data_IF_475085033735
#
_entry.id   IF_475085033735
#
_cell.length_a   1.000
_cell.length_b   1.000
_cell.length_c   1.000
_cell.angle_alpha   90.00
_cell.angle_beta   90.00
_cell.angle_gamma   90.00
#
_symmetry.space_group_name_H-M   'P 1'
#
loop_
_entity.id
_entity.type
_entity.pdbx_description
1 polymer ?
#
# COMPACT_ATOMS: atom_id res chain seq x y z
N UNK A 1 -4.60 11.48 -5.33
CA UNK A 1 -4.09 10.51 -4.88
C UNK A 1 -2.30 11.10 -4.25
N UNK A 2 -1.63 11.22 -5.60
CA UNK A 2 -0.23 11.89 -5.51
C UNK A 2 -0.44 13.69 -5.20
N UNK A 3 -1.03 14.02 -5.29
CA UNK A 3 -1.51 15.86 -5.55
C UNK A 3 -0.54 16.32 -4.25
N UNK A 4 -0.39 15.36 -3.09
CA UNK A 4 0.75 16.11 -2.47
C UNK A 4 2.15 16.06 -2.45
N UNK A 5 2.09 15.00 -2.90
CA UNK A 5 3.28 15.20 -3.99
C UNK A 5 4.40 16.60 -4.57
N UNK A 6 3.15 16.91 -5.60
CA UNK A 6 3.31 17.96 -6.64
C UNK A 6 3.52 18.80 -5.73
N UNK A 7 2.32 19.25 -4.75
CA UNK A 7 2.22 20.50 -4.09
C UNK A 7 3.92 21.03 -2.76
N UNK A 8 4.52 19.62 -2.91
CA UNK A 8 5.55 19.32 -1.86
C UNK A 8 6.75 20.17 -3.09
N UNK A 9 6.83 19.17 -4.35
CA UNK A 9 8.01 19.42 -5.18
C UNK A 9 7.76 21.30 -5.26
N UNK A 10 6.53 21.44 -5.46
CA UNK A 10 6.28 23.29 -5.87
C UNK A 10 7.24 24.24 -4.43
N UNK A 11 6.99 23.71 -3.41
CA UNK A 11 7.51 24.48 -2.38
C UNK A 11 9.08 24.03 -2.09
N UNK A 12 9.64 23.69 -2.95
CA UNK A 12 10.64 23.43 -2.67
C UNK A 12 11.86 23.73 -3.74
N UNK A 13 12.72 24.96 -2.48
CA UNK A 13 13.19 26.28 -2.80
C UNK A 13 14.35 26.32 -3.73
N UNK A 14 14.52 25.00 -3.72
CA UNK A 14 16.09 25.17 -4.01
C UNK A 14 16.21 24.29 -5.36
N UNK A 15 15.42 23.92 -6.07
CA UNK A 15 15.37 22.83 -7.85
C UNK A 15 14.71 24.16 -8.43
N UNK A 16 15.27 24.43 -9.76
CA UNK A 16 14.90 25.24 -10.89
C UNK A 16 13.45 24.58 -11.25
N UNK A 17 12.36 25.43 -11.60
CA UNK A 17 11.09 25.13 -12.37
C UNK A 17 10.92 23.87 -13.17
N UNK A 18 11.49 23.88 -14.31
CA UNK A 18 11.72 23.03 -15.43
C UNK A 18 12.19 21.57 -14.41
N UNK A 19 13.57 21.29 -13.64
CA UNK A 19 13.78 19.90 -12.76
C UNK A 19 12.64 19.40 -12.00
N UNK A 20 11.71 20.46 -11.52
CA UNK A 20 10.55 20.03 -10.78
C UNK A 20 9.38 19.05 -11.95
N UNK A 21 9.25 19.58 -12.99
CA UNK A 21 8.62 19.19 -14.13
C UNK A 21 8.73 17.69 -14.65
N UNK A 22 10.41 17.82 -14.30
CA UNK A 22 11.01 16.84 -15.05
C UNK A 22 10.74 15.53 -13.99
N UNK A 23 10.62 15.89 -12.56
CA UNK A 23 10.50 15.27 -11.59
C UNK A 23 9.43 14.55 -11.13
N UNK A 24 8.45 15.44 -11.71
CA UNK A 24 7.00 15.00 -11.45
C UNK A 24 6.59 14.51 -12.61
N UNK A 25 6.61 14.27 -13.83
CA UNK A 25 6.55 13.36 -14.61
C UNK A 25 7.24 12.29 -14.43
N UNK A 26 8.40 11.84 -14.04
CA UNK A 26 9.43 10.61 -13.78
C UNK A 26 8.33 10.02 -12.11
N UNK A 27 7.98 10.11 -11.69
CA UNK A 27 6.98 10.30 -10.33
C UNK A 27 5.73 9.16 -11.22
N UNK A 28 5.22 10.19 -11.79
CA UNK A 28 3.57 9.82 -12.22
C UNK A 28 4.38 8.15 -13.31
N UNK A 29 5.38 7.85 -14.17
CA UNK A 29 5.45 7.09 -14.64
C UNK A 29 6.15 5.69 -13.77
N UNK A 30 6.44 6.21 -12.36
CA UNK A 30 6.75 5.32 -11.37
C UNK A 30 5.44 4.56 -10.53
N UNK A 31 4.44 5.79 -10.16
CA UNK A 31 3.41 5.36 -10.32
C UNK A 31 2.35 4.70 -10.90
N UNK A 32 2.33 4.92 -12.29
CA UNK A 32 1.87 4.16 -13.37
C UNK A 32 2.34 2.12 -13.52
N UNK A 33 3.47 2.29 -12.90
CA UNK A 33 4.13 1.30 -12.66
C UNK A 33 3.42 0.75 -12.03
N UNK A 34 3.74 1.06 -10.55
CA UNK A 34 3.32 0.26 -9.32
C UNK A 34 1.79 -0.23 -9.60
N UNK A 35 1.21 0.89 -10.48
CA UNK A 35 -0.25 0.43 -11.18
C UNK A 35 -0.21 -0.89 -11.75
N UNK A 36 0.23 -0.54 -12.98
CA UNK A 36 0.49 -1.44 -13.84
C UNK A 36 1.20 -2.94 -13.57
N UNK A 37 1.91 -3.15 -12.82
CA UNK A 37 2.53 -4.32 -12.13
C UNK A 37 1.69 -4.97 -10.69
N UNK A 38 0.67 -3.99 -10.19
CA UNK A 38 -0.08 -4.69 -8.97
C UNK A 38 1.24 -4.04 -7.87
N UNK A 39 1.59 -4.00 -7.75
CA UNK A 39 2.43 -4.01 -6.48
C UNK A 39 2.07 -3.16 -5.02
N UNK A 40 1.26 -2.75 -5.20
CA UNK A 40 0.39 -2.10 -4.17
C UNK A 40 0.85 -0.40 -4.01
N UNK A 41 1.11 -0.81 -2.52
CA UNK A 41 1.72 0.96 -2.33
C UNK A 41 2.79 1.55 -2.37
N UNK A 42 2.65 2.72 -3.45
CA UNK A 42 3.79 3.45 -3.84
C UNK A 42 4.43 4.08 -3.27
N UNK A 43 4.61 3.80 -1.93
CA UNK A 43 5.14 4.78 -0.93
C UNK A 43 6.16 3.33 0.22
N UNK A 44 6.19 2.13 -0.31
CA UNK A 44 6.76 1.19 -0.34
C UNK A 44 8.04 1.08 -0.54
N UNK A 45 9.04 1.78 -0.36
CA UNK A 45 10.67 1.73 -0.58
C UNK A 45 11.02 0.64 -1.74
N UNK A 46 10.79 -0.76 -1.38
CA UNK A 46 10.82 -2.00 -1.83
C UNK A 46 10.15 -1.53 -3.38
N UNK A 47 9.24 -0.85 -3.55
CA UNK A 47 8.97 -1.29 -4.82
C UNK A 47 9.68 -0.06 -5.89
N UNK A 48 10.21 1.01 -5.01
CA UNK A 48 11.09 1.88 -5.70
C UNK A 48 12.86 1.13 -6.29
N UNK A 49 12.99 0.45 -5.50
CA UNK A 49 14.20 -0.75 -5.72
C UNK A 49 13.49 -1.82 -7.08
N UNK A 50 12.45 -2.62 -7.02
CA UNK A 50 12.33 -2.80 -8.19
C UNK A 50 12.05 -2.51 -9.55
N UNK A 51 11.45 -1.36 -9.29
CA UNK A 51 10.79 -0.39 -10.86
C UNK A 51 12.63 0.33 -10.82
N UNK A 52 13.57 0.38 -10.14
CA UNK A 52 14.74 0.96 -10.72
C UNK A 52 15.51 -0.59 -11.16
N UNK A 53 15.63 -1.42 -10.95
CA UNK A 53 15.96 -2.76 -11.72
C UNK A 53 15.34 -3.14 -12.36
N UNK A 54 13.86 -2.80 -13.06
CA UNK A 54 12.86 -3.27 -14.15
C UNK A 54 13.41 -2.65 -15.40
N UNK A 55 13.84 -0.47 -15.06
CA UNK A 55 14.20 0.07 -15.85
C UNK A 55 15.61 -0.20 -16.10
N UNK A 56 16.36 -0.64 -15.56
CA UNK A 56 17.87 -0.97 -16.01
C UNK A 56 17.89 -2.14 -16.96
N UNK A 57 17.14 -3.17 -16.78
CA UNK A 57 17.11 -4.43 -17.55
C UNK A 57 16.65 -4.16 -18.98
N UNK A 58 15.51 -2.50 -19.24
CA UNK A 58 14.63 -2.50 -20.05
C UNK A 58 15.37 -0.99 -20.75
N UNK A 59 16.13 -0.61 -20.38
CA UNK A 59 17.27 0.59 -21.08
C UNK A 59 17.03 0.78 -22.57
N UNK A 60 17.07 -0.29 -23.42
CA UNK A 60 17.38 -0.22 -24.52
C UNK A 60 15.94 0.03 -25.34
N UNK A 61 14.98 0.15 -25.17
CA UNK A 61 13.79 0.61 -25.83
C UNK A 61 13.20 1.91 -25.46
N UNK A 62 14.08 2.53 -24.45
CA UNK A 62 13.63 4.11 -23.79
C UNK A 62 14.43 5.70 -24.12
N UNK A 63 15.37 5.05 -25.42
CA UNK A 63 16.13 5.95 -26.32
C UNK A 63 15.47 7.71 -26.26
N UNK A 64 14.31 8.09 -26.54
CA UNK A 64 13.68 9.30 -26.76
C UNK A 64 13.36 10.53 -25.51
N UNK A 65 13.49 9.98 -23.86
CA UNK A 65 13.63 10.69 -22.82
C UNK A 65 14.59 10.40 -21.80
N UNK A 66 15.95 10.37 -22.71
CA UNK A 66 17.35 10.57 -21.84
C UNK A 66 17.74 11.62 -20.59
N UNK A 67 16.92 12.89 -20.79
CA UNK A 67 17.22 13.66 -19.97
C UNK A 67 16.44 13.56 -18.56
N UNK A 68 15.04 13.13 -19.05
CA UNK A 68 13.90 13.19 -18.25
C UNK A 68 14.78 11.80 -17.05
N UNK A 69 15.24 11.10 -17.73
CA UNK A 69 15.55 9.78 -16.45
C UNK A 69 16.90 10.15 -16.20
N UNK A 70 17.69 11.00 -16.53
CA UNK A 70 19.24 11.42 -15.33
C UNK A 70 19.27 11.84 -13.81
N UNK A 71 17.80 11.80 -14.12
CA UNK A 71 17.50 12.39 -12.79
C UNK A 71 16.45 11.32 -11.64
N UNK A 72 16.67 10.21 -12.48
CA UNK A 72 15.51 9.47 -11.76
C UNK A 72 15.17 8.82 -10.99
N UNK A 73 16.82 8.77 -10.37
CA UNK A 73 17.58 7.80 -9.20
C UNK A 73 17.69 9.11 -7.97
N UNK A 74 17.96 10.25 -8.03
CA UNK A 74 17.61 11.47 -7.51
C UNK A 74 16.26 11.68 -6.97
N UNK A 75 15.10 11.86 -8.17
CA UNK A 75 14.02 12.05 -7.98
C UNK A 75 13.19 10.89 -7.04
N UNK A 76 13.56 9.69 -6.54
CA UNK A 76 13.03 8.59 -6.59
C UNK A 76 13.16 8.72 -4.83
N UNK A 77 15.12 9.19 -5.09
CA UNK A 77 15.60 8.78 -3.63
C UNK A 77 15.16 10.41 -2.96
N UNK A 78 14.47 11.32 -3.39
CA UNK A 78 14.12 12.79 -2.78
C UNK A 78 13.26 12.42 -2.66
N UNK A 79 12.23 11.53 -3.31
CA UNK A 79 10.74 11.30 -2.97
C UNK A 79 10.68 10.23 -1.28
N UNK A 80 11.42 9.22 -1.31
CA UNK A 80 10.83 8.04 -0.27
C UNK A 80 11.96 9.00 1.00
N UNK A 81 13.11 10.08 0.59
CA UNK A 81 13.57 10.35 1.88
C UNK A 81 12.19 11.36 2.40
N UNK A 82 11.25 12.02 1.56
CA UNK A 82 10.09 13.00 1.68
C UNK A 82 8.76 12.49 2.42
N UNK A 83 8.26 10.85 1.79
CA UNK A 83 7.98 10.11 2.42
C UNK A 83 8.12 9.88 4.07
N UNK A 84 10.03 9.47 4.15
CA UNK A 84 10.31 9.11 5.96
C UNK A 84 9.82 9.94 6.87
N UNK A 85 10.33 11.51 6.06
CA UNK A 85 9.95 12.94 6.75
C UNK A 85 8.68 12.74 7.21
N UNK A 86 7.83 12.42 6.76
CA UNK A 86 6.66 12.75 7.06
C UNK A 86 6.07 11.42 7.39
N UNK A 87 7.01 10.65 7.96
CA UNK A 87 6.37 9.12 8.33
C UNK A 87 6.53 9.08 10.04
N UNK A 88 6.98 10.74 10.67
CA UNK A 88 6.73 10.66 11.99
C UNK A 88 5.77 9.72 12.79
N UNK A 89 4.43 10.30 12.05
CA UNK A 89 3.44 9.06 13.04
C UNK A 89 3.24 7.68 12.82
N UNK A 90 4.01 7.37 11.40
CA UNK A 90 4.16 5.49 11.73
C UNK A 90 5.48 5.10 12.42
N UNK A 91 6.58 5.91 12.91
CA UNK A 91 7.39 5.41 13.76
C UNK A 91 6.46 4.70 15.32
N UNK A 92 5.40 5.76 15.50
CA UNK A 92 4.59 5.54 16.70
C UNK A 92 3.40 4.59 16.86
N UNK A 93 3.05 4.49 14.93
CA UNK A 93 2.53 3.54 15.08
C UNK A 93 2.95 2.08 14.91
N UNK A 94 3.97 1.52 14.61
CA UNK A 94 4.32 0.71 14.95
C UNK A 94 4.96 0.51 16.33
N UNK A 95 5.52 1.28 16.55
CA UNK A 95 6.14 0.93 18.51
C UNK A 95 4.83 0.58 18.84
N UNK A 96 3.49 1.36 18.61
CA UNK A 96 1.86 0.87 19.48
C UNK A 96 1.56 -0.73 18.94
N UNK A 97 1.68 -1.02 17.44
CA UNK A 97 1.07 -1.84 16.96
C UNK A 97 1.90 -3.26 17.41
N UNK A 98 3.51 -3.46 18.10
CA UNK A 98 4.27 -4.04 18.84
C UNK A 98 4.26 -4.05 19.73
N UNK A 99 3.90 -3.26 20.70
CA UNK A 99 3.12 -3.28 22.22
C UNK A 99 2.21 -3.91 22.13
N UNK A 100 0.82 -4.02 21.28
CA UNK A 100 0.22 -4.88 21.41
C UNK A 100 0.12 -6.19 20.59
N UNK A 101 1.07 -6.27 19.99
CA UNK A 101 1.66 -8.21 19.93
C UNK A 101 0.52 -8.43 18.45
N UNK A 102 0.68 -7.03 17.79
CA UNK A 102 -0.08 -6.78 16.79
C UNK A 102 0.80 -7.78 15.65
N UNK A 103 0.20 -9.22 14.97
CA UNK A 103 1.01 -9.87 13.48
C UNK A 103 1.64 -8.85 12.87
N UNK A 104 2.67 -9.45 12.18
CA UNK A 104 3.32 -8.48 11.18
C UNK A 104 2.99 -8.24 9.86
N UNK A 105 1.72 -9.41 9.79
CA UNK A 105 0.68 -8.38 8.16
C UNK A 105 -0.17 -7.30 8.64
N UNK A 106 -0.94 -7.29 9.87
CA UNK A 106 -2.06 -6.46 9.99
C UNK A 106 -0.79 -5.24 10.59
N UNK A 107 0.33 -5.18 10.91
CA UNK A 107 1.58 -4.20 10.77
C UNK A 107 1.97 -3.48 9.49
N UNK A 108 1.80 -4.23 8.51
CA UNK A 108 2.41 -4.16 6.56
C UNK A 108 0.71 -3.34 6.53
N UNK A 109 -0.47 -3.95 6.87
CA UNK A 109 -1.44 -3.98 5.97
C UNK A 109 -1.97 -1.98 6.97
N UNK A 110 -1.39 -2.39 8.51
CA UNK A 110 -1.94 -0.78 8.95
C UNK A 110 -1.35 0.60 8.80
N UNK A 111 0.02 -0.48 8.40
CA UNK A 111 1.17 1.42 8.21
C UNK A 111 0.63 1.70 6.72
N UNK A 112 0.17 0.99 5.46
CA UNK A 112 -0.12 1.40 4.48
C UNK A 112 -1.63 1.73 3.92
N UNK A 113 -2.46 1.75 5.12
CA UNK A 113 -3.67 2.91 5.42
C UNK A 113 -2.99 4.05 6.07
N UNK A 114 -2.16 4.26 6.93
CA UNK A 114 -1.65 5.25 7.53
C UNK A 114 -0.85 6.12 6.36
N UNK A 115 -0.14 5.54 5.38
CA UNK A 115 0.47 6.33 4.44
C UNK A 115 -0.27 6.74 3.61
N UNK A 116 -1.58 6.19 3.16
CA UNK A 116 -2.77 6.65 2.17
C UNK A 116 -3.71 8.22 3.25
N UNK A 117 -4.05 7.33 4.32
CA UNK A 117 -3.99 9.24 5.17
C UNK A 117 -3.33 10.32 5.49
N UNK A 118 -2.04 9.99 5.50
CA UNK A 118 -0.91 11.18 5.59
C UNK A 118 -0.59 12.14 4.40
N UNK A 119 -0.88 10.85 3.10
CA UNK A 119 -1.28 11.75 1.85
C UNK A 119 -2.36 12.36 1.38
N UNK A 120 -3.40 12.36 2.13
CA UNK A 120 -4.84 12.85 2.08
C UNK A 120 -4.57 14.14 2.87
N UNK A 121 -4.28 14.24 3.67
CA UNK A 121 -4.46 15.05 5.05
C UNK A 121 -3.36 16.18 5.22
N UNK A 122 -2.01 16.17 4.08
CA UNK A 122 -1.41 16.77 3.83
C UNK A 122 -1.59 18.46 3.29
N UNK A 123 -1.23 19.58 3.88
CA UNK A 123 0.22 19.36 4.20
C UNK A 123 -0.18 19.42 6.02
N UNK A 124 -1.12 19.26 6.64
CA UNK A 124 -1.45 18.64 8.00
C UNK A 124 -0.31 17.44 8.38
N UNK A 125 0.31 17.74 9.40
CA UNK A 125 0.89 16.31 10.54
C UNK A 125 -0.28 15.30 11.04
N UNK A 126 0.21 14.32 10.70
CA UNK A 126 -1.29 13.46 10.79
C UNK A 126 -0.79 13.33 12.48
N UNK A 127 0.06 13.59 13.20
CA UNK A 127 -0.09 13.57 14.53
C UNK A 127 -0.69 14.61 15.23
N UNK A 128 -1.17 15.65 14.06
CA UNK A 128 -2.28 16.58 14.86
C UNK A 128 -3.65 16.89 14.36
N UNK A 129 -4.10 15.41 13.80
CA UNK A 129 -5.10 14.99 12.32
C UNK A 129 -6.12 15.10 13.47
N UNK A 130 -7.07 15.49 14.05
CA UNK A 130 -8.71 15.39 14.56
C UNK A 130 -9.62 14.65 13.85
N UNK A 131 -10.62 13.83 14.52
CA UNK A 131 -11.40 13.05 14.08
C UNK A 131 -12.12 13.40 13.16
N UNK A 132 -12.91 14.90 12.65
CA UNK A 132 -13.32 15.31 11.24
C UNK A 132 -12.23 14.87 10.32
N UNK A 133 -10.93 14.97 10.04
CA UNK A 133 -10.06 14.48 9.34
C UNK A 133 -9.90 13.22 9.03
N UNK A 134 -10.29 12.12 9.95
CA UNK A 134 -10.41 10.59 9.75
C UNK A 134 -12.11 10.32 9.02
N UNK A 135 -13.08 11.51 9.09
CA UNK A 135 -13.73 11.06 8.31
C UNK A 135 -14.11 11.39 7.08
N UNK A 136 -13.64 12.19 6.40
CA UNK A 136 -13.57 13.09 5.34
C UNK A 136 -13.00 12.38 5.20
N UNK A 137 -11.67 11.75 5.20
CA UNK A 137 -11.30 10.75 4.53
C UNK A 137 -11.43 9.09 3.98
N UNK A 138 -12.42 8.63 4.97
CA UNK A 138 -13.22 7.61 4.93
C UNK A 138 -14.22 7.97 3.52
N UNK A 139 -14.83 9.02 3.95
CA UNK A 139 -15.50 9.67 2.90
C UNK A 139 -15.68 9.75 1.32
N UNK A 140 -13.91 10.50 0.92
CA UNK A 140 -12.97 10.38 0.06
C UNK A 140 -12.63 8.82 -0.27
N UNK A 141 -12.53 7.82 0.36
CA UNK A 141 -12.04 6.47 -0.12
C UNK A 141 -13.26 5.91 -0.72
N UNK A 142 -14.48 6.15 0.03
CA UNK A 142 -15.93 5.63 -0.86
C UNK A 142 -16.82 6.32 -2.10
N UNK A 143 -16.62 8.03 -2.09
CA UNK A 143 -16.13 8.63 -3.32
C UNK A 143 -15.48 8.09 -4.37
N UNK A 144 -14.46 8.60 -4.31
CA UNK A 144 -13.37 8.79 -5.20
C UNK A 144 -12.41 7.51 -5.63
N UNK A 145 -12.42 6.45 -5.19
CA UNK A 145 -11.83 5.17 -5.33
C UNK A 145 -12.46 3.66 -5.62
N UNK A 146 -13.57 3.78 -5.36
CA UNK A 146 -14.37 2.88 -5.48
C UNK A 146 -13.85 1.43 -4.83
N UNK A 147 -12.88 1.67 -3.33
CA UNK A 147 -12.64 0.46 -2.48
C UNK A 147 -13.75 -0.09 -1.96
N UNK A 148 -13.01 -1.33 -2.32
CA UNK A 148 -14.01 -2.68 -1.82
C UNK A 148 -14.82 -2.54 -0.11
N UNK A 149 -15.82 -2.76 0.23
CA UNK A 149 -16.09 -2.85 1.30
C UNK A 149 -15.13 -3.14 3.02
N UNK A 150 -14.46 -4.72 2.58
CA UNK A 150 -13.24 -4.57 2.69
C UNK A 150 -12.10 -3.85 3.30
N UNK A 151 -11.87 -3.30 2.32
CA UNK A 151 -10.40 -2.47 2.21
C UNK A 151 -11.23 -1.40 2.74
N UNK A 152 -12.31 -0.51 2.88
CA UNK A 152 -12.75 0.31 3.51
C UNK A 152 -12.63 0.24 5.18
N UNK A 153 -13.43 -0.95 5.63
CA UNK A 153 -13.15 -1.37 6.97
C UNK A 153 -11.78 -1.88 7.67
N UNK A 154 -10.68 -2.44 6.70
CA UNK A 154 -9.45 -2.34 7.07
C UNK A 154 -9.26 -0.89 7.48
N UNK A 155 -9.15 0.18 6.49
CA UNK A 155 -9.05 0.99 6.76
C UNK A 155 -9.23 1.70 7.80
N UNK A 156 -11.06 1.79 8.14
CA UNK A 156 -11.13 2.46 9.39
C UNK A 156 -10.16 1.67 10.40
N UNK A 157 -10.29 0.16 10.70
CA UNK A 157 -9.60 -0.21 12.12
C UNK A 157 -8.81 0.20 11.74
N UNK A 158 -7.67 -0.04 10.77
CA UNK A 158 -6.39 0.84 11.14
C UNK A 158 -6.24 2.18 11.87
N UNK A 159 -6.96 3.21 10.99
CA UNK A 159 -7.03 4.65 11.61
C UNK A 159 -7.60 4.93 12.78
N UNK A 160 -8.52 4.04 13.21
CA UNK A 160 -9.29 4.06 14.72
C UNK A 160 -8.06 3.68 15.75
N UNK A 161 -7.73 2.51 15.35
CA UNK A 161 -6.05 2.15 16.02
C UNK A 161 -5.55 3.47 16.07
N UNK A 162 -5.14 3.82 15.33
CA UNK A 162 -3.93 5.14 14.66
C UNK A 162 -4.38 6.34 16.76
N UNK A 163 -5.59 6.38 15.85
CA UNK A 163 -6.51 7.46 16.87
C UNK A 163 -6.69 7.23 18.66
N UNK A 164 -6.75 6.33 18.72
CA UNK A 164 -6.70 5.27 19.76
C UNK A 164 -5.61 5.49 20.60
N UNK A 165 -4.53 4.23 19.86
CA UNK A 165 -3.43 4.43 20.49
C UNK A 165 -2.06 5.31 19.85
N UNK A 166 -2.07 6.08 19.48
CA UNK A 166 -0.83 6.79 18.85
C UNK A 166 -1.12 8.04 19.39
N UNK A 167 -2.50 8.82 18.99
CA UNK A 167 -3.22 10.32 19.24
C UNK A 167 -3.61 10.24 20.75
N UNK A 168 -3.70 9.27 21.68
CA UNK A 168 -4.80 9.20 22.82
C UNK A 168 -6.19 9.93 22.56
N UNK A 169 -6.56 9.47 21.23
CA UNK A 169 -7.77 10.51 20.80
C UNK A 169 -9.00 9.41 20.85
N UNK A 170 -10.37 9.63 21.39
CA UNK A 170 -11.31 8.79 21.21
C UNK A 170 -11.98 9.22 19.63
N UNK A 171 -11.33 7.83 19.08
CA UNK A 171 -11.92 7.70 17.82
C UNK A 171 -13.53 7.88 17.42
N UNK A 172 -13.98 8.90 16.80
CA UNK A 172 -15.51 9.03 16.22
C UNK A 172 -15.87 8.12 16.45
N UNK A 173 -16.60 7.27 17.45
CA UNK A 173 -17.67 6.54 17.55
C UNK A 173 -18.76 6.54 16.36
N UNK A 174 -18.94 7.55 16.00
CA UNK A 174 -20.11 7.94 14.84
C UNK A 174 -20.04 7.56 13.49
N UNK A 175 -18.26 6.56 13.02
CA UNK A 175 -18.96 5.96 11.95
C UNK A 175 -18.95 4.78 12.02
N UNK A 176 -18.79 3.85 12.97
CA UNK A 176 -19.19 2.51 13.19
C UNK A 176 -20.15 1.55 12.40
N UNK A 177 -21.56 2.73 12.12
CA UNK A 177 -22.34 2.33 11.49
C UNK A 177 -22.27 2.89 10.03
N UNK A 178 -21.60 3.71 9.70
CA UNK A 178 -21.18 4.06 8.28
C UNK A 178 -20.18 3.43 7.50
N UNK A 179 -19.29 2.74 8.45
CA UNK A 179 -18.79 1.95 7.31
C UNK A 179 -19.49 0.82 7.22
N UNK A 180 -19.43 0.21 5.93
CA UNK A 180 -20.45 -0.31 5.41
C UNK A 180 -20.07 -1.95 6.16
N UNK A 181 -20.84 -2.30 6.39
CA UNK A 181 -20.71 -3.67 7.03
C UNK A 181 -20.25 -4.41 6.16
N UNK A 182 -19.24 -5.60 6.58
CA UNK A 182 -19.16 -6.67 5.36
C UNK A 182 -20.02 -7.30 5.00
N UNK A 183 -21.10 -6.68 3.79
CA UNK A 183 -21.95 -7.10 3.47
C UNK A 183 -20.79 -8.28 2.45
N UNK A 184 -21.07 -9.39 3.35
CA UNK A 184 -19.67 -10.56 2.52
C UNK A 184 -20.55 -10.32 0.97
N UNK A 185 -19.48 -9.66 0.16
CA UNK A 185 -20.02 -10.13 -1.29
C UNK A 185 -20.32 -11.33 -1.51
N UNK A 186 -21.54 -11.51 -1.84
CA UNK A 186 -22.44 -12.97 -2.19
C UNK A 186 -21.33 -13.87 -2.72
N UNK A 187 -21.21 -14.57 -1.45
CA UNK A 187 -20.04 -15.25 -1.18
C UNK A 187 -19.83 -16.37 -2.63
N UNK A 188 -18.98 -15.70 -3.35
CA UNK A 188 -19.04 -16.78 -4.58
C UNK A 188 -18.69 -18.33 -3.74
N UNK A 189 -19.29 -18.99 -3.70
CA UNK A 189 -18.59 -20.62 -2.97
C UNK A 189 -17.66 -20.74 -3.86
N UNK A 190 -16.42 -20.77 -2.70
CA UNK A 190 -15.15 -21.08 -3.11
C UNK A 190 -15.47 -22.17 -4.07
N UNK A 191 -14.70 -21.86 -5.56
CA UNK A 191 -14.98 -22.52 -6.29
C UNK A 191 -13.77 -24.42 -6.03
N UNK A 192 -14.59 -25.16 -5.61
CA UNK A 192 -14.21 -26.32 -5.02
C UNK A 192 -13.63 -26.99 -6.43
N UNK A 193 -12.39 -27.46 -7.07
CA UNK A 193 -11.84 -28.01 -7.67
C UNK A 193 -12.79 -29.36 -7.73
N UNK A 194 -12.93 -30.01 -8.54
CA UNK A 194 -12.90 -31.67 -8.94
C UNK A 194 -11.68 -33.05 -8.41
N UNK A 195 -11.82 -33.75 -8.28
CA UNK A 195 -10.78 -34.62 -7.79
C UNK A 195 -9.88 -34.79 -9.18
N UNK A 196 -10.47 -34.45 -10.29
CA UNK A 196 -10.01 -34.59 -11.70
C UNK A 196 -9.06 -33.48 -11.71
N UNK A 197 -9.67 -32.48 -11.90
CA UNK A 197 -9.00 -30.85 -11.91
C UNK A 197 -8.33 -31.07 -11.11
N UNK A 198 -8.09 -31.49 -9.83
CA UNK A 198 -7.01 -31.59 -9.20
C UNK A 198 -5.66 -32.45 -9.15
N UNK A 199 -5.46 -33.36 -9.74
CA UNK A 199 -4.95 -34.49 -10.52
C UNK A 199 -4.14 -33.40 -11.69
N UNK A 200 -4.89 -32.97 -12.45
CA UNK A 200 -4.28 -32.49 -13.58
C UNK A 200 -3.33 -30.94 -13.25
N UNK A 201 -4.00 -30.11 -11.72
CA UNK A 201 -3.10 -29.02 -11.14
C UNK A 201 -1.40 -29.65 -10.79
N UNK A 202 -1.92 -31.29 -9.93
CA UNK A 202 -0.68 -31.48 -9.40
C UNK A 202 0.40 -32.15 -10.94
N UNK A 203 -0.26 -32.13 -11.70
CA UNK A 203 0.87 -32.83 -12.67
C UNK A 203 1.25 -31.55 -13.68
N UNK A 204 0.48 -30.42 -13.72
CA UNK A 204 1.16 -29.38 -14.47
C UNK A 204 1.75 -28.14 -13.24
N UNK A 205 1.92 -28.73 -11.58
CA UNK A 205 2.74 -28.08 -10.96
C UNK A 205 4.17 -28.46 -11.27
N UNK A 206 5.41 -27.77 -10.98
CA UNK A 206 6.94 -27.82 -11.10
C UNK A 206 6.97 -28.85 -10.20
N UNK A 207 7.87 -29.98 -10.59
CA UNK A 207 7.93 -30.72 -9.68
C UNK A 207 8.46 -31.05 -7.62
N UNK A 208 9.04 -29.18 -7.79
CA UNK A 208 9.28 -28.69 -6.42
C UNK A 208 8.36 -28.88 -5.21
N UNK A 209 6.96 -28.17 -6.09
CA UNK A 209 5.42 -27.72 -5.35
C UNK A 209 4.93 -29.08 -5.17
N UNK A 210 4.77 -30.05 -6.01
CA UNK A 210 3.88 -30.73 -5.91
C UNK A 210 3.51 -31.69 -4.45
N UNK A 211 4.36 -31.77 -3.85
CA UNK A 211 4.54 -32.43 -2.16
C UNK A 211 3.97 -31.62 -1.19
N UNK A 212 4.27 -29.83 -1.49
CA UNK A 212 3.60 -29.13 -0.14
C UNK A 212 2.07 -29.44 -0.98
N UNK A 213 1.75 -28.95 -2.12
CA UNK A 213 0.58 -29.12 -2.56
C UNK A 213 -0.24 -29.98 -2.59
N UNK A 214 0.22 -31.42 -2.34
CA UNK A 214 -0.46 -32.63 -2.32
C UNK A 214 -1.05 -32.35 -0.23
N UNK A 215 0.06 -31.79 0.25
CA UNK A 215 0.24 -32.22 1.51
C UNK A 215 -0.96 -31.14 2.11
N UNK A 216 -0.30 -29.89 1.97
CA UNK A 216 -1.68 -28.91 1.77
C UNK A 216 -2.98 -29.37 1.42
N UNK A 217 -3.26 -30.01 0.60
CA UNK A 217 -5.10 -30.91 0.09
C UNK A 217 -5.40 -31.35 1.00
N UNK A 218 -4.45 -32.36 1.17
CA UNK A 218 -4.87 -33.60 2.25
C UNK A 218 -5.04 -33.21 3.44
N UNK A 219 -4.07 -32.47 4.07
CA UNK A 219 -4.49 -32.08 5.37
C UNK A 219 -5.40 -30.70 5.19
N UNK A 220 -5.53 -30.19 4.67
CA UNK A 220 -6.22 -28.81 4.65
C UNK A 220 -5.70 -27.85 5.37
N UNK A 221 -4.53 -27.27 5.33
CA UNK A 221 -3.28 -26.69 6.15
C UNK A 221 -3.29 -25.07 4.93
N UNK A 222 -3.37 -24.13 5.70
CA UNK A 222 -3.23 -22.66 4.99
C UNK A 222 -2.04 -22.60 4.65
N UNK A 223 -1.72 -21.98 3.36
CA UNK A 223 -0.25 -21.78 3.17
C UNK A 223 0.90 -21.37 3.95
N UNK A 224 0.48 -20.58 5.07
CA UNK A 224 1.22 -20.24 5.89
C UNK A 224 1.70 -20.93 7.11
N UNK A 225 0.53 -22.24 7.43
CA UNK A 225 0.52 -22.97 8.27
C UNK A 225 1.33 -24.13 7.24
N UNK A 226 1.54 -24.26 6.30
CA UNK A 226 2.40 -25.26 5.74
C UNK A 226 4.20 -24.88 5.41
N UNK A 227 4.46 -23.17 4.98
CA UNK A 227 6.12 -22.83 5.02
C UNK A 227 6.23 -22.44 6.53
N UNK A 228 5.77 -23.42 7.46
CA UNK A 228 6.48 -22.73 9.00
C UNK A 228 5.78 -24.46 9.70
N UNK A 229 5.48 -25.15 8.50
CA UNK A 229 6.09 -26.57 9.38
C UNK A 229 7.50 -26.93 9.13
#
# INVERSE_FOLDING_TARGET
>A
MYDWVKKRLQQQSGVRLQQRDAWWRALQWYFGYCSKKSLGDPFNVENGNIFLKDIQLHKAGLSEHIEEWAHLEDTLNWFFAEVVALDIAGQSMRAALRSQSMAYRTEKAYMGCLRRFQAYIYPVDAMRAQGSDLISFLEHLKEEKGLSASAQRQSYQSLSFFFSYVLHFEAPKCFAHKVPKNEVPSMQSPAVLSKEQLHELFELLPSRFRCMARLQYGTGLRTMELLRL
#
